data_IF_291947175500
#
_entry.id   IF_291947175500
#
_cell.length_a   1.000
_cell.length_b   1.000
_cell.length_c   1.000
_cell.angle_alpha   90.00
_cell.angle_beta   90.00
_cell.angle_gamma   90.00
#
_symmetry.space_group_name_H-M   'P 1'
#
loop_
_entity.id
_entity.type
_entity.pdbx_description
1 polymer ?
#
# COMPACT_ATOMS: atom_id res chain seq x y z
N UNK A 1 1.27 -25.32 -4.82
CA UNK A 1 3.24 -25.09 -4.89
C UNK A 1 4.08 -26.49 -5.67
N UNK A 2 3.28 -27.93 -5.68
CA UNK A 2 3.74 -29.16 -5.54
C UNK A 2 4.43 -29.53 -6.82
N UNK A 3 3.28 -28.73 -8.17
CA UNK A 3 3.35 -29.42 -9.27
C UNK A 3 3.94 -28.65 -10.35
N UNK A 4 5.07 -27.23 -9.56
CA UNK A 4 4.93 -26.04 -10.18
C UNK A 4 6.78 -25.95 -9.71
N UNK A 5 7.50 -25.40 -10.39
CA UNK A 5 8.93 -24.48 -9.81
C UNK A 5 8.71 -23.27 -10.09
N UNK A 6 8.32 -22.71 -9.13
CA UNK A 6 8.24 -20.99 -9.02
C UNK A 6 9.35 -20.45 -8.56
N UNK A 7 10.28 -19.39 -9.67
CA UNK A 7 10.73 -18.75 -9.03
C UNK A 7 11.21 -17.85 -8.01
N UNK A 8 10.08 -17.19 -7.72
CA UNK A 8 9.92 -16.30 -6.47
C UNK A 8 7.92 -16.13 -6.52
N UNK A 9 7.52 -15.66 -4.97
CA UNK A 9 6.27 -15.55 -5.12
C UNK A 9 6.76 -13.66 -4.65
N UNK A 10 5.55 -13.54 -5.27
CA UNK A 10 5.45 -11.57 -5.29
C UNK A 10 3.98 -11.16 -4.33
N UNK A 11 4.53 -10.40 -3.19
CA UNK A 11 3.25 -10.20 -2.46
C UNK A 11 2.86 -8.99 -2.88
N UNK A 12 2.06 -8.02 -3.09
CA UNK A 12 2.06 -6.47 -3.05
C UNK A 12 1.45 -6.37 -1.52
N UNK A 13 1.64 -5.36 -0.57
CA UNK A 13 0.79 -4.70 0.19
C UNK A 13 0.90 -5.41 1.62
N UNK A 14 -0.08 -5.49 2.26
CA UNK A 14 -0.43 -6.06 3.51
C UNK A 14 -1.87 -6.77 3.15
N UNK A 15 -2.39 -7.10 2.60
CA UNK A 15 -4.15 -7.75 2.28
C UNK A 15 -3.71 -9.39 2.70
N UNK A 16 -4.67 -10.13 3.19
CA UNK A 16 -5.27 -11.53 3.58
C UNK A 16 -4.10 -12.22 2.92
N UNK A 17 -3.64 -11.92 1.61
CA UNK A 17 -2.94 -12.97 0.47
C UNK A 17 -1.60 -13.07 0.93
N UNK A 18 -1.23 -11.94 2.16
CA UNK A 18 -0.01 -11.95 2.60
C UNK A 18 0.44 -13.32 3.39
N UNK A 19 -0.91 -14.18 3.56
CA UNK A 19 -1.29 -15.63 4.42
C UNK A 19 -0.59 -16.71 3.58
N UNK A 20 -0.34 -16.85 2.03
CA UNK A 20 0.22 -17.55 1.28
C UNK A 20 1.93 -17.01 1.59
N UNK A 21 2.45 -16.16 2.37
CA UNK A 21 3.76 -16.30 2.29
C UNK A 21 4.52 -17.48 3.33
N UNK A 22 3.54 -18.08 4.26
CA UNK A 22 4.10 -18.69 5.11
C UNK A 22 4.25 -20.33 4.24
N UNK A 23 3.66 -20.48 3.38
CA UNK A 23 3.36 -21.44 2.43
C UNK A 23 4.44 -21.28 1.51
N UNK A 24 4.69 -19.90 0.79
CA UNK A 24 5.94 -20.02 0.58
C UNK A 24 7.19 -20.62 0.71
N UNK A 25 7.49 -19.78 2.07
CA UNK A 25 8.63 -20.24 2.96
C UNK A 25 8.80 -21.72 3.52
N UNK A 26 7.29 -22.29 3.65
CA UNK A 26 7.50 -23.61 4.19
C UNK A 26 8.30 -24.25 2.45
N UNK A 27 7.88 -24.13 1.37
CA UNK A 27 8.38 -25.00 -0.03
C UNK A 27 9.58 -24.35 -0.37
N UNK A 28 10.41 -23.24 0.71
CA UNK A 28 11.67 -22.73 -0.11
C UNK A 28 11.65 -21.75 -1.10
N UNK A 29 10.07 -21.46 -1.45
CA UNK A 29 10.11 -20.57 -2.37
C UNK A 29 10.51 -19.24 -2.54
N UNK A 30 11.28 -18.07 -2.92
CA UNK A 30 11.68 -16.98 -2.56
C UNK A 30 10.82 -16.03 -2.61
N UNK A 31 10.59 -15.07 -1.23
CA UNK A 31 9.47 -13.89 -1.28
C UNK A 31 10.23 -12.93 -1.63
N UNK A 32 8.90 -12.26 -2.53
CA UNK A 32 9.79 -10.90 -2.65
C UNK A 32 8.22 -10.03 -2.13
N UNK A 33 8.80 -9.13 -1.96
CA UNK A 33 7.59 -7.88 -0.75
C UNK A 33 7.60 -6.69 -1.57
N UNK A 34 6.66 -6.17 -1.83
CA UNK A 34 5.96 -4.47 -2.89
C UNK A 34 5.30 -3.49 -1.71
N UNK A 35 5.85 -2.74 -1.66
CA UNK A 35 6.07 -1.75 -0.47
C UNK A 35 5.80 -2.34 1.15
N UNK A 36 6.76 -2.86 1.20
CA UNK A 36 8.01 -3.73 2.29
C UNK A 36 7.88 -2.31 3.57
N UNK A 37 7.99 -2.82 4.50
CA UNK A 37 8.86 -2.16 5.96
C UNK A 37 8.04 -0.67 6.24
N UNK A 38 6.50 -0.04 5.79
CA UNK A 38 5.73 0.52 6.11
C UNK A 38 5.40 0.32 7.13
N UNK A 39 5.23 1.39 8.55
CA UNK A 39 4.73 0.74 9.84
C UNK A 39 3.75 2.25 10.17
N UNK A 40 2.84 1.54 11.01
CA UNK A 40 1.76 2.64 11.50
C UNK A 40 2.21 2.53 13.25
N UNK A 41 2.97 1.49 13.36
CA UNK A 41 3.18 1.18 14.94
C UNK A 41 1.49 1.16 15.24
N UNK A 42 0.38 1.22 14.72
CA UNK A 42 -0.86 0.59 15.40
C UNK A 42 -1.41 -0.59 15.45
N UNK A 43 -1.08 -1.38 16.75
CA UNK A 43 -1.16 -2.66 16.51
C UNK A 43 -3.05 -3.30 16.52
N UNK A 44 -3.56 -2.43 16.59
CA UNK A 44 -5.17 -2.75 16.58
C UNK A 44 -5.21 -3.41 15.13
N UNK A 45 -4.56 -2.75 14.22
CA UNK A 45 -5.24 -2.36 12.59
C UNK A 45 -4.10 -4.36 12.56
N UNK A 46 -5.07 -5.00 11.73
CA UNK A 46 -4.53 -6.78 11.17
C UNK A 46 -3.68 -6.50 10.19
N UNK A 47 -3.53 -5.29 9.48
CA UNK A 47 -2.83 -4.90 8.14
C UNK A 47 -0.66 -4.87 8.64
N UNK A 48 -1.19 -4.25 9.85
CA UNK A 48 0.10 -3.93 10.45
C UNK A 48 1.07 -5.35 11.08
N UNK A 49 -0.10 -6.00 11.73
CA UNK A 49 0.53 -7.31 11.88
C UNK A 49 1.04 -8.50 10.50
N UNK A 50 0.12 -8.06 9.35
CA UNK A 50 0.88 -9.04 8.28
C UNK A 50 1.87 -8.28 7.51
N UNK A 51 2.07 -7.08 7.49
CA UNK A 51 3.38 -6.48 6.96
C UNK A 51 4.23 -6.78 7.77
N UNK A 52 4.51 -6.32 9.11
CA UNK A 52 5.30 -7.17 9.49
C UNK A 52 5.88 -9.22 9.61
N UNK A 53 4.83 -9.82 9.40
CA UNK A 53 5.53 -10.81 9.01
C UNK A 53 5.88 -10.83 8.09
N UNK A 54 5.45 -10.69 6.59
CA UNK A 54 6.37 -10.69 5.50
C UNK A 54 7.43 -10.19 5.52
N UNK A 55 7.31 -8.82 5.70
CA UNK A 55 8.51 -8.05 5.53
C UNK A 55 9.77 -9.01 6.51
N UNK A 56 9.75 -9.80 7.56
CA UNK A 56 10.59 -10.39 8.02
C UNK A 56 10.52 -12.15 7.46
N UNK A 57 9.62 -12.77 6.12
CA UNK A 57 9.75 -13.72 5.50
C UNK A 57 10.47 -13.41 4.37
N UNK A 58 10.82 -12.09 3.78
CA UNK A 58 11.06 -11.88 3.00
C UNK A 58 12.60 -12.21 2.68
N UNK A 59 13.21 -12.33 1.51
CA UNK A 59 14.16 -12.47 0.87
C UNK A 59 14.55 -11.35 -0.22
N UNK A 60 13.61 -10.37 -0.76
CA UNK A 60 13.76 -9.31 -1.41
C UNK A 60 12.34 -8.21 -0.93
N UNK A 61 12.78 -6.93 -0.29
CA UNK A 61 11.89 -6.12 -0.31
C UNK A 61 11.94 -4.83 -0.87
N UNK A 62 10.79 -4.29 -1.62
CA UNK A 62 10.95 -3.03 -2.69
C UNK A 62 9.90 -2.03 -1.37
N UNK A 63 10.95 -0.85 -0.96
CA UNK A 63 10.42 0.09 -0.23
C UNK A 63 9.69 1.46 -0.91
N UNK A 64 8.88 2.08 -0.56
CA UNK A 64 8.43 3.14 -1.41
C UNK A 64 9.53 4.28 -1.12
N UNK A 65 9.75 4.50 0.38
CA UNK A 65 10.20 5.56 0.73
C UNK A 65 11.81 5.05 1.61
N UNK A 66 12.55 6.46 2.04
CA UNK A 66 13.66 6.09 2.62
C UNK A 66 13.38 5.83 3.83
N UNK A 67 12.45 6.38 4.58
CA UNK A 67 11.77 6.38 5.96
C UNK A 67 11.50 4.74 6.23
N UNK A 68 10.32 4.46 5.02
CA UNK A 68 10.24 2.67 5.05
C UNK A 68 11.39 1.96 5.30
N UNK A 69 12.23 1.90 4.53
CA UNK A 69 14.25 1.29 4.48
C UNK A 69 14.72 1.57 5.96
N UNK A 70 14.53 2.77 6.68
CA UNK A 70 14.63 2.91 8.19
C UNK A 70 14.10 1.88 8.95
N UNK A 71 12.47 2.40 8.77
CA UNK A 71 11.70 1.44 9.69
C UNK A 71 12.66 -0.05 9.95
N UNK A 72 11.89 -0.61 8.59
CA UNK A 72 12.93 -2.27 8.23
C UNK A 72 14.02 -2.53 8.79
N UNK A 73 14.78 -1.38 8.67
CA UNK A 73 16.73 -1.61 9.49
C UNK A 73 16.11 -1.71 11.31
N UNK A 74 15.51 -0.84 11.52
CA UNK A 74 15.58 -0.65 12.90
C UNK A 74 14.82 -1.76 13.77
N UNK A 75 14.10 -2.82 12.69
CA UNK A 75 13.44 -3.98 13.23
C UNK A 75 14.13 -5.02 12.62
N UNK A 76 15.81 -4.90 12.52
CA UNK A 76 16.56 -6.03 12.31
C UNK A 76 16.79 -6.60 10.71
N UNK A 77 15.72 -6.24 9.61
CA UNK A 77 15.90 -6.76 8.60
C UNK A 77 16.86 -6.14 8.12
N UNK A 78 17.87 -7.02 7.20
CA UNK A 78 19.09 -6.95 6.66
C UNK A 78 18.91 -5.86 5.59
N UNK A 79 20.17 -5.14 5.33
CA UNK A 79 20.12 -3.49 4.16
C UNK A 79 20.04 -4.54 3.09
N UNK A 80 20.57 -5.60 2.80
CA UNK A 80 21.53 -6.17 1.02
C UNK A 80 19.56 -6.60 0.75
N UNK A 81 18.59 -6.58 1.69
CA UNK A 81 17.55 -7.14 1.00
C UNK A 81 16.23 -5.62 0.63
N UNK A 82 16.91 -4.74 1.12
CA UNK A 82 15.74 -3.63 1.03
C UNK A 82 16.10 -2.63 -0.01
N UNK A 83 15.43 -2.61 -0.93
CA UNK A 83 15.70 -1.59 -2.01
C UNK A 83 14.47 -0.79 -2.02
N UNK A 84 14.99 0.60 -1.91
CA UNK A 84 13.85 1.71 -1.94
C UNK A 84 14.16 1.86 -3.35
N UNK A 85 12.84 2.15 -4.51
CA UNK A 85 12.08 1.92 -5.48
C UNK A 85 11.11 3.58 -6.18
N UNK A 86 10.66 4.37 -5.06
CA UNK A 86 9.75 5.85 -5.00
C UNK A 86 8.31 4.49 -5.05
N UNK A 87 7.41 5.35 -5.46
CA UNK A 87 6.11 5.00 -5.18
C UNK A 87 5.62 4.65 -6.73
N UNK A 88 5.00 3.74 -7.23
CA UNK A 88 4.97 3.39 -8.78
C UNK A 88 3.47 4.28 -9.50
N UNK A 89 2.57 4.48 -7.92
CA UNK A 89 1.88 5.42 -7.81
C UNK A 89 2.11 7.01 -8.79
N UNK A 90 2.97 7.54 -8.58
CA UNK A 90 3.88 8.85 -9.08
C UNK A 90 4.03 8.41 -10.79
N UNK A 91 4.48 7.51 -10.79
CA UNK A 91 5.04 7.16 -12.55
C UNK A 91 3.49 7.31 -13.26
N UNK A 92 2.88 6.53 -12.61
CA UNK A 92 1.41 6.21 -13.35
C UNK A 92 0.26 7.17 -13.29
N UNK A 93 0.72 8.28 -12.13
CA UNK A 93 0.25 9.61 -12.08
C UNK A 93 0.44 10.51 -13.55
N UNK A 94 2.23 10.50 -13.26
CA UNK A 94 2.67 11.46 -14.49
C UNK A 94 2.32 11.11 -15.52
N UNK A 95 2.51 9.47 -15.99
CA UNK A 95 2.29 9.33 -17.54
C UNK A 95 0.92 9.68 -18.17
N UNK A 96 -0.06 9.69 -17.03
CA UNK A 96 -1.99 10.10 -17.64
C UNK A 96 -2.21 11.34 -17.17
N UNK A 97 -1.24 12.39 -16.87
CA UNK A 97 -1.33 14.12 -16.65
C UNK A 97 -2.14 13.96 -17.37
N UNK A 98 -1.93 14.27 -18.59
CA UNK A 98 -2.74 14.69 -19.85
C UNK A 98 -4.33 14.27 -19.77
N UNK A 99 -4.46 13.43 -19.39
CA UNK A 99 -5.78 12.78 -19.25
C UNK A 99 -6.87 14.09 -18.04
N UNK A 100 -5.62 13.86 -16.68
CA UNK A 100 -6.56 14.77 -15.90
C UNK A 100 -6.92 15.94 -16.32
N UNK A 101 -5.62 16.86 -17.25
CA UNK A 101 -6.59 18.21 -18.12
C UNK A 101 -7.58 17.89 -18.84
N UNK A 102 -7.55 16.97 -19.17
CA UNK A 102 -9.21 17.00 -20.53
C UNK A 102 -10.29 16.07 -19.18
N UNK A 103 -10.20 16.54 -18.19
CA UNK A 103 -11.08 15.26 -17.11
C UNK A 103 -12.37 15.42 -17.36
N UNK A 104 -13.41 16.63 -18.11
CA UNK A 104 -14.59 16.81 -18.46
C UNK A 104 -15.09 15.68 -19.44
N UNK A 105 -14.15 15.18 -20.57
CA UNK A 105 -14.72 13.97 -21.04
C UNK A 105 -14.91 12.95 -21.25
N UNK A 106 -14.38 12.23 -19.43
CA UNK A 106 -14.52 11.46 -18.88
C UNK A 106 -15.23 11.46 -17.94
N UNK A 107 -15.95 12.41 -16.89
CA UNK A 107 -17.19 11.83 -16.28
C UNK A 107 -18.39 11.88 -17.02
N UNK A 108 -19.50 11.22 -16.42
CA UNK A 108 -20.93 11.55 -17.50
C UNK A 108 -21.12 13.15 -16.59
N UNK A 109 -22.27 13.51 -16.88
CA UNK A 109 -22.85 15.01 -16.04
C UNK A 109 -23.57 14.90 -15.10
N UNK A 110 -23.67 13.45 -14.75
CA UNK A 110 -24.39 12.95 -13.35
C UNK A 110 -23.35 13.38 -12.29
N UNK A 111 -21.55 12.57 -12.87
CA UNK A 111 -20.94 12.88 -11.81
C UNK A 111 -20.34 14.38 -11.56
N UNK A 112 -20.10 14.59 -12.80
CA UNK A 112 -19.71 16.55 -12.52
C UNK A 112 -20.74 17.00 -12.01
N UNK A 113 -22.21 17.34 -11.85
CA UNK A 113 -23.27 17.37 -11.25
C UNK A 113 -22.82 17.01 -9.60
N UNK A 114 -22.58 15.72 -9.09
CA UNK A 114 -22.55 15.38 -7.70
C UNK A 114 -20.69 16.13 -7.30
N UNK A 115 -19.65 16.76 -8.60
CA UNK A 115 -18.79 17.08 -7.63
C UNK A 115 -19.29 18.79 -7.92
N UNK A 116 -20.17 19.22 -7.80
CA UNK A 116 -20.89 21.09 -8.07
C UNK A 116 -20.25 21.45 -6.60
N UNK A 117 -19.83 22.99 -7.00
CA UNK A 117 -18.83 23.44 -5.28
C UNK A 117 -20.08 22.80 -3.88
N UNK A 118 -21.56 22.56 -4.36
CA UNK A 118 -22.39 22.47 -2.99
C UNK A 118 -22.44 21.25 -2.51
N UNK A 119 -21.60 20.17 -3.05
CA UNK A 119 -21.95 19.26 -2.67
C UNK A 119 -20.09 18.76 -2.03
N UNK A 120 -19.25 19.46 -2.71
CA UNK A 120 -18.29 18.99 -2.18
C UNK A 120 -18.06 20.23 -0.85
N UNK A 121 -18.94 20.93 -0.55
CA UNK A 121 -19.41 21.72 0.28
C UNK A 121 -19.80 20.66 1.52
N UNK A 122 -20.34 20.19 1.19
CA UNK A 122 -21.49 19.32 1.81
C UNK A 122 -20.51 18.50 2.74
N UNK A 123 -19.79 17.52 1.48
CA UNK A 123 -18.97 16.23 2.07
C UNK A 123 -18.02 16.93 2.82
N UNK A 124 -17.46 17.87 3.11
CA UNK A 124 -16.47 18.67 3.76
C UNK A 124 -17.40 19.20 4.98
N UNK A 125 -18.16 19.68 5.30
CA UNK A 125 -18.88 19.39 6.24
C UNK A 125 -19.28 18.27 6.49
N UNK A 126 -19.82 17.10 6.83
CA UNK A 126 -19.65 15.56 7.02
C UNK A 126 -18.28 15.18 7.54
N UNK A 127 -17.26 15.27 6.67
CA UNK A 127 -16.36 15.04 6.98
C UNK A 127 -15.53 15.74 8.43
N UNK A 128 -15.81 17.06 8.62
CA UNK A 128 -15.28 18.34 9.60
C UNK A 128 -16.17 17.35 10.66
N UNK A 129 -17.46 17.37 10.55
CA UNK A 129 -18.43 16.67 11.55
C UNK A 129 -18.26 15.11 12.20
N UNK A 130 -17.57 14.39 11.11
CA UNK A 130 -17.11 12.92 11.49
C UNK A 130 -15.84 12.92 12.19
N UNK A 131 -14.32 14.06 11.77
CA UNK A 131 -13.48 14.21 12.55
C UNK A 131 -14.01 15.04 14.35
N UNK A 132 -14.59 16.14 14.24
CA UNK A 132 -15.16 16.71 15.21
C UNK A 132 -15.79 15.36 16.44
N UNK A 133 -16.76 14.28 15.78
CA UNK A 133 -17.64 13.34 16.90
C UNK A 133 -16.23 12.00 17.21
N UNK A 134 -15.04 12.31 16.48
CA UNK A 134 -13.71 11.51 17.06
C UNK A 134 -13.15 11.87 17.84
N UNK A 135 -13.28 12.95 18.19
CA UNK A 135 -12.24 14.11 19.53
C UNK A 135 -13.10 13.56 20.44
N UNK A 136 -14.74 14.03 20.67
CA UNK A 136 -15.28 14.06 21.81
C UNK A 136 -15.92 12.70 22.45
N UNK A 137 -15.36 11.31 21.54
CA UNK A 137 -15.60 10.28 22.70
C UNK A 137 -13.99 9.96 23.24
#
# INVERSE_FOLDING_TARGET
>A
FNDHKYKAAVFLGDTNTVMGSIAAAQHNIPIVHIEGCMRSYDWRMPEEKYRTVIDHLSDRIYAYLENYKSQGLNEGISENIIKVTGNPIVDIINDNLKYFDSGQDYLSEDILNLLSPNFLLILSIIFINFILSLFFL
#
